data_IF_181594580417
#
_entry.id   IF_181594580417
#
_cell.length_a   1.000
_cell.length_b   1.000
_cell.length_c   1.000
_cell.angle_alpha   90.00
_cell.angle_beta   90.00
_cell.angle_gamma   90.00
#
_symmetry.space_group_name_H-M   'P 1'
#
loop_
_entity.id
_entity.type
_entity.pdbx_description
1 polymer ?
#
# COMPACT_ATOMS: atom_id res chain seq x y z
N UNK A 1 12.03 14.00 -18.20
CA UNK A 1 12.95 12.98 -17.39
C UNK A 1 12.21 13.34 -16.52
N UNK A 2 11.43 12.46 -16.03
CA UNK A 2 11.19 11.85 -14.81
C UNK A 2 11.73 11.08 -13.73
N UNK A 3 12.21 11.71 -12.97
CA UNK A 3 12.94 11.39 -11.55
C UNK A 3 11.95 10.15 -11.12
N UNK A 4 12.17 8.62 -11.06
CA UNK A 4 11.70 7.74 -10.90
C UNK A 4 12.31 7.79 -8.99
N UNK A 5 11.53 8.41 -8.53
CA UNK A 5 11.69 8.08 -6.86
C UNK A 5 11.74 6.61 -6.36
N UNK A 6 13.07 5.88 -6.23
CA UNK A 6 13.16 5.01 -5.57
C UNK A 6 12.54 4.96 -4.60
N UNK A 7 11.98 4.10 -3.83
CA UNK A 7 11.30 3.90 -2.82
C UNK A 7 12.12 3.21 -1.71
N UNK A 8 13.46 2.44 -1.96
CA UNK A 8 14.60 2.06 -1.40
C UNK A 8 15.57 2.78 -0.67
N UNK A 9 15.62 4.01 -0.66
CA UNK A 9 16.19 5.16 -0.34
C UNK A 9 15.90 5.62 1.22
N UNK A 10 14.76 5.24 1.11
CA UNK A 10 14.38 5.77 2.95
C UNK A 10 15.11 5.01 3.83
N UNK A 11 14.72 3.83 4.10
CA UNK A 11 15.94 3.00 4.84
C UNK A 11 17.10 3.10 5.36
N UNK A 12 17.95 3.69 3.83
CA UNK A 12 19.39 3.23 4.20
C UNK A 12 20.32 4.37 5.02
N UNK A 13 19.19 5.16 5.39
CA UNK A 13 19.64 6.74 6.45
C UNK A 13 19.67 6.18 8.00
N UNK A 14 18.46 5.37 8.16
CA UNK A 14 17.94 5.33 9.61
C UNK A 14 18.89 3.83 10.10
N UNK A 15 19.45 2.89 9.21
CA UNK A 15 20.25 1.95 9.37
C UNK A 15 21.64 2.36 10.06
N UNK A 16 21.69 3.37 9.37
CA UNK A 16 23.15 3.84 9.41
C UNK A 16 23.30 4.40 10.63
N UNK A 17 22.12 5.01 11.35
CA UNK A 17 22.21 5.72 12.28
C UNK A 17 22.09 5.12 13.55
N UNK A 18 21.17 3.78 13.19
CA UNK A 18 21.03 2.64 13.97
C UNK A 18 22.10 1.82 14.68
N UNK A 19 23.01 1.62 13.67
CA UNK A 19 24.28 0.86 13.59
C UNK A 19 25.44 1.34 14.37
N UNK A 20 25.58 2.83 14.37
CA UNK A 20 26.45 3.58 15.39
C UNK A 20 26.06 3.54 17.31
N UNK A 21 24.33 3.91 17.24
CA UNK A 21 24.30 3.90 18.65
C UNK A 21 23.73 2.43 19.29
N UNK A 22 24.26 1.69 18.50
CA UNK A 22 23.23 0.25 19.01
C UNK A 22 25.21 -0.83 19.00
N UNK A 23 26.06 -0.27 19.04
CA UNK A 23 27.12 -1.30 19.15
C UNK A 23 27.32 -1.55 20.53
N UNK A 24 26.83 -0.65 21.55
CA UNK A 24 27.02 -1.18 23.13
C UNK A 24 25.93 -1.42 23.64
N UNK A 25 25.02 -2.30 23.12
CA UNK A 25 23.59 -2.81 23.09
C UNK A 25 23.37 -4.56 23.19
N UNK A 26 24.61 -5.41 22.94
CA UNK A 26 24.92 -6.50 23.14
C UNK A 26 24.07 -7.27 21.95
N UNK A 27 24.52 -8.29 21.36
CA UNK A 27 23.67 -9.50 19.94
C UNK A 27 22.23 -10.04 19.68
N UNK A 28 21.49 -9.92 21.27
CA UNK A 28 20.10 -9.85 21.57
C UNK A 28 19.09 -8.99 20.51
N UNK A 29 19.63 -7.56 20.66
CA UNK A 29 19.00 -6.32 20.15
C UNK A 29 19.33 -6.19 18.54
N UNK A 30 20.29 -6.37 18.69
CA UNK A 30 20.80 -6.22 16.95
C UNK A 30 20.28 -7.16 16.15
N UNK A 31 20.69 -8.78 16.73
CA UNK A 31 19.59 -9.83 15.85
C UNK A 31 18.27 -9.18 15.64
N UNK A 32 17.29 -8.93 16.80
CA UNK A 32 15.95 -8.45 16.58
C UNK A 32 16.08 -7.36 15.18
N UNK A 33 16.59 -6.19 15.79
CA UNK A 33 16.81 -5.28 14.30
C UNK A 33 17.03 -5.94 13.19
N UNK A 34 18.32 -6.82 13.06
CA UNK A 34 18.19 -7.26 11.37
C UNK A 34 17.02 -8.04 11.14
N UNK A 35 15.91 -8.63 12.34
CA UNK A 35 15.26 -9.50 11.59
C UNK A 35 13.94 -8.74 11.40
N UNK A 36 13.91 -7.56 12.20
CA UNK A 36 12.63 -6.88 11.98
C UNK A 36 12.92 -5.93 10.88
N UNK A 37 14.29 -5.22 9.91
CA UNK A 37 14.31 -4.89 8.98
C UNK A 37 14.12 -5.59 7.93
N UNK A 38 14.52 -7.40 7.95
CA UNK A 38 14.39 -8.28 7.04
C UNK A 38 12.47 -8.19 7.01
N UNK A 39 12.00 -8.33 7.91
CA UNK A 39 10.49 -8.18 7.81
C UNK A 39 9.98 -7.33 7.20
N UNK A 40 10.65 -5.78 7.80
CA UNK A 40 9.70 -5.00 7.38
C UNK A 40 10.18 -4.75 5.21
N UNK A 41 11.05 -5.53 5.00
CA UNK A 41 11.46 -5.84 3.66
C UNK A 41 10.10 -7.00 2.76
N UNK A 42 9.92 -8.01 3.36
CA UNK A 42 9.14 -9.39 3.64
C UNK A 42 7.51 -8.93 3.31
N UNK A 43 7.23 -7.88 4.11
CA UNK A 43 5.53 -8.04 5.10
C UNK A 43 5.18 -6.96 4.10
N UNK A 44 4.09 -6.75 3.78
CA UNK A 44 3.34 -5.31 3.20
C UNK A 44 2.53 -4.93 3.94
N UNK A 45 1.73 -6.11 4.31
CA UNK A 45 0.57 -5.68 5.40
C UNK A 45 0.97 -5.44 6.84
N UNK A 46 0.39 -3.80 7.37
CA UNK A 46 1.10 -3.46 8.72
C UNK A 46 0.85 -4.32 9.74
N UNK A 47 -0.22 -5.31 9.53
CA UNK A 47 -0.59 -5.83 10.92
C UNK A 47 -0.05 -6.98 11.37
N UNK A 48 0.08 -7.72 9.61
CA UNK A 48 0.77 -9.26 10.10
C UNK A 48 2.26 -8.62 10.52
N UNK A 49 3.36 -7.16 9.86
CA UNK A 49 4.14 -7.25 10.31
C UNK A 49 4.21 -6.42 11.24
N UNK A 50 3.64 -6.30 12.36
CA UNK A 50 3.49 -6.16 13.62
C UNK A 50 3.33 -7.16 14.64
N UNK A 51 2.51 -8.26 14.05
CA UNK A 51 2.05 -9.58 14.94
C UNK A 51 3.47 -10.23 14.69
N UNK A 52 4.34 -10.80 13.70
CA UNK A 52 5.42 -11.15 13.41
C UNK A 52 6.75 -10.63 14.48
N UNK A 53 6.62 -9.30 13.91
CA UNK A 53 7.82 -8.11 14.71
C UNK A 53 7.77 -8.59 16.11
N UNK A 54 6.34 -9.15 16.30
CA UNK A 54 6.47 -8.94 17.87
C UNK A 54 6.65 -10.37 18.45
N UNK A 55 6.60 -11.29 17.64
CA UNK A 55 6.77 -12.86 18.18
C UNK A 55 8.74 -12.91 18.27
N UNK A 56 9.03 -11.53 17.14
CA UNK A 56 10.92 -11.87 17.12
C UNK A 56 10.76 -11.28 18.49
N UNK A 57 10.39 -10.50 19.31
CA UNK A 57 10.87 -9.52 20.21
C UNK A 57 10.96 -11.11 21.54
N UNK A 58 9.78 -11.52 21.48
CA UNK A 58 9.43 -12.45 22.62
C UNK A 58 10.55 -13.56 22.00
N UNK A 59 11.18 -13.74 20.83
CA UNK A 59 11.92 -15.14 20.78
C UNK A 59 13.14 -14.29 20.59
N UNK A 60 14.06 -13.47 20.38
CA UNK A 60 15.46 -13.16 20.26
C UNK A 60 15.31 -12.66 21.71
N UNK A 61 14.55 -11.57 22.74
CA UNK A 61 15.38 -10.85 24.19
C UNK A 61 14.56 -12.37 24.88
N UNK A 62 15.73 -12.51 25.55
CA UNK A 62 15.75 -14.02 26.37
C UNK A 62 15.16 -13.42 28.04
N UNK A 63 14.72 -11.74 27.78
CA UNK A 63 14.11 -10.95 29.13
C UNK A 63 12.86 -11.21 29.01
N UNK A 64 12.49 -11.15 28.15
CA UNK A 64 10.82 -10.99 27.37
C UNK A 64 10.14 -12.52 27.37
N UNK A 65 9.34 -12.60 28.12
CA UNK A 65 8.40 -13.70 28.27
C UNK A 65 6.98 -13.52 27.04
N UNK A 66 6.88 -12.25 26.69
CA UNK A 66 5.69 -11.92 25.75
C UNK A 66 4.89 -10.71 25.60
N UNK A 67 4.16 -10.38 25.22
CA UNK A 67 3.58 -9.24 25.54
C UNK A 67 2.29 -9.05 24.40
N UNK A 68 1.74 -7.96 24.52
CA UNK A 68 0.68 -7.17 23.96
C UNK A 68 0.65 -5.87 23.05
N UNK A 69 -0.02 -6.01 22.33
CA UNK A 69 0.35 -4.58 21.24
C UNK A 69 -0.96 -4.03 20.93
N UNK A 70 -1.07 -2.74 20.88
CA UNK A 70 -2.38 -1.79 20.61
C UNK A 70 -2.33 -0.74 19.32
N UNK A 71 -2.21 -0.81 17.75
CA UNK A 71 -2.43 0.23 17.25
C UNK A 71 -3.34 0.47 16.57
N UNK A 72 -4.36 1.63 16.78
CA UNK A 72 -5.26 1.93 16.49
C UNK A 72 -6.60 1.51 16.98
N UNK A 73 -7.33 0.58 16.48
CA UNK A 73 -8.39 -0.56 16.33
C UNK A 73 -8.21 -2.24 16.74
N UNK A 74 -6.71 -2.34 16.16
CA UNK A 74 -5.99 -3.41 16.07
C UNK A 74 -5.50 -3.82 17.20
N UNK A 75 -5.72 -5.23 17.52
CA UNK A 75 -4.75 -5.33 18.77
C UNK A 75 -3.85 -6.71 18.70
N UNK A 76 -3.03 -7.09 19.36
CA UNK A 76 -2.89 -8.63 19.11
C UNK A 76 -1.96 -9.28 20.50
N UNK A 77 -1.25 -10.49 20.68
CA UNK A 77 -0.46 -10.18 22.15
C UNK A 77 0.19 -11.46 21.24
N UNK A 78 1.77 -11.59 22.16
CA UNK A 78 2.70 -12.67 21.64
C UNK A 78 3.27 -13.15 22.92
N UNK A 79 3.47 -14.39 22.66
CA UNK A 79 4.15 -14.80 23.99
C UNK A 79 3.14 -15.45 25.03
N UNK A 80 3.82 -15.36 26.30
CA UNK A 80 3.23 -15.64 27.48
C UNK A 80 3.10 -14.18 28.43
N UNK A 81 1.70 -14.07 28.56
CA UNK A 81 1.39 -13.08 29.61
C UNK A 81 1.26 -13.19 30.91
N UNK A 82 2.61 -13.01 31.53
CA UNK A 82 2.56 -13.38 32.78
C UNK A 82 3.97 -12.74 33.09
N UNK A 83 4.40 -11.92 34.37
CA UNK A 83 5.36 -11.38 35.27
C UNK A 83 5.24 -9.52 35.17
N UNK A 84 5.94 -9.28 35.02
CA UNK A 84 6.20 -7.80 35.40
C UNK A 84 5.91 -7.20 34.03
N UNK A 85 4.47 -6.34 34.17
CA UNK A 85 4.04 -5.60 33.03
C UNK A 85 5.08 -3.69 32.73
N UNK A 86 5.41 -3.38 31.45
CA UNK A 86 5.75 -2.51 31.28
C UNK A 86 5.16 -2.00 30.01
N UNK A 87 4.86 -0.75 29.84
CA UNK A 87 4.24 -0.14 28.97
C UNK A 87 5.00 0.96 28.25
N UNK A 88 5.09 0.92 26.96
CA UNK A 88 5.57 2.06 25.79
C UNK A 88 4.67 2.30 24.96
N UNK A 89 4.51 3.45 24.87
CA UNK A 89 3.57 4.51 23.43
C UNK A 89 4.33 5.11 22.91
N UNK A 90 4.67 4.54 21.84
CA UNK A 90 4.80 5.64 20.43
C UNK A 90 4.29 5.56 19.12
N UNK A 91 3.64 7.01 18.87
CA UNK A 91 3.30 6.79 17.53
C UNK A 91 1.82 6.27 17.05
N UNK A 92 0.76 6.31 18.18
CA UNK A 92 -0.40 5.67 18.23
C UNK A 92 -0.29 3.93 18.27
N UNK A 93 1.10 3.41 18.82
CA UNK A 93 1.05 2.40 18.96
C UNK A 93 1.55 2.34 20.34
N UNK A 94 0.79 1.48 20.94
CA UNK A 94 0.97 0.88 22.59
C UNK A 94 1.46 -0.76 22.42
N UNK A 95 2.96 -0.59 23.15
CA UNK A 95 3.34 -1.75 23.50
C UNK A 95 3.66 -2.21 24.75
N UNK A 96 2.69 -3.45 24.97
CA UNK A 96 3.40 -4.00 26.58
C UNK A 96 4.20 -4.76 26.51
N UNK A 97 4.88 -5.02 27.24
CA UNK A 97 6.24 -5.91 27.18
C UNK A 97 5.91 -7.14 29.00
N UNK A 98 5.82 -8.24 29.06
CA UNK A 98 5.96 -9.05 30.37
C UNK A 98 7.25 -9.75 30.51
N UNK A 99 7.63 -9.23 31.48
CA UNK A 99 9.40 -9.67 31.84
C UNK A 99 9.27 -10.40 33.10
N UNK A 100 10.23 -11.48 33.71
CA UNK A 100 10.26 -12.56 34.74
C UNK A 100 10.93 -11.46 35.69
N UNK A 101 11.70 -10.72 35.56
CA UNK A 101 12.69 -9.63 36.44
C UNK A 101 12.24 -8.35 36.45
N UNK A 102 12.58 -7.27 37.39
CA UNK A 102 12.35 -6.09 37.05
C UNK A 102 13.59 -5.66 36.52
N UNK A 103 13.53 -5.17 34.70
CA UNK A 103 14.73 -4.83 34.15
C UNK A 103 15.27 -3.50 35.00
N UNK A 104 16.69 -3.55 34.54
CA UNK A 104 17.56 -2.57 34.85
C UNK A 104 17.08 -1.32 34.24
N UNK A 105 17.38 0.16 34.54
CA UNK A 105 16.83 1.11 34.03
C UNK A 105 17.50 1.21 32.29
N UNK A 106 18.85 0.78 32.50
CA UNK A 106 19.14 0.92 30.65
C UNK A 106 18.66 0.24 29.88
N UNK A 107 17.79 -1.05 30.64
CA UNK A 107 16.84 -2.12 29.59
C UNK A 107 15.31 -1.70 29.42
N UNK A 108 15.46 -0.59 30.49
CA UNK A 108 14.02 -0.15 30.37
C UNK A 108 13.85 0.82 29.26
N UNK A 109 15.30 2.05 29.02
CA UNK A 109 15.33 2.36 28.19
C UNK A 109 15.71 1.79 26.59
N UNK A 110 16.25 0.37 26.21
CA UNK A 110 16.08 0.17 25.68
C UNK A 110 14.63 -0.63 24.68
N UNK A 111 13.57 -1.20 25.79
CA UNK A 111 12.88 -1.55 25.07
C UNK A 111 11.89 -0.35 24.65
N UNK A 112 12.09 0.83 25.33
CA UNK A 112 11.43 1.85 25.00
C UNK A 112 11.81 2.46 23.28
N UNK A 113 13.35 2.19 23.20
CA UNK A 113 13.59 2.48 21.51
C UNK A 113 13.20 1.17 20.84
N UNK A 114 13.40 -0.02 21.29
CA UNK A 114 12.82 -0.75 20.18
C UNK A 114 10.92 -0.59 20.32
N UNK A 115 10.20 -0.14 21.04
CA UNK A 115 8.71 0.31 20.70
C UNK A 115 8.87 0.95 19.60
N UNK A 116 9.49 2.32 20.16
CA UNK A 116 9.66 3.65 18.74
C UNK A 116 10.23 3.45 17.98
N UNK A 117 10.91 1.96 17.53
CA UNK A 117 11.44 1.69 15.87
C UNK A 117 10.15 0.59 15.13
N UNK A 118 9.66 -0.02 16.13
CA UNK A 118 8.10 -0.39 15.86
C UNK A 118 7.36 0.08 15.47
N UNK A 119 6.82 1.14 16.58
CA UNK A 119 6.11 2.56 16.00
C UNK A 119 6.65 3.23 14.66
N UNK A 120 7.86 3.17 14.44
CA UNK A 120 8.14 3.84 13.06
C UNK A 120 7.96 3.11 11.98
N UNK A 121 8.67 1.48 11.61
CA UNK A 121 8.06 0.68 11.04
C UNK A 121 6.96 0.60 10.61
N UNK A 122 6.15 0.49 11.62
CA UNK A 122 4.59 0.54 11.56
C UNK A 122 3.90 1.87 10.77
N UNK A 123 4.32 2.79 11.31
CA UNK A 123 3.48 4.09 11.03
C UNK A 123 4.15 4.39 8.96
N UNK A 124 5.04 4.19 8.81
CA UNK A 124 6.14 3.95 7.50
C UNK A 124 5.18 2.31 6.72
N UNK A 125 5.20 1.18 6.98
CA UNK A 125 3.79 0.68 6.30
C UNK A 125 2.61 0.92 6.13
N UNK A 126 1.68 1.66 7.02
CA UNK A 126 0.31 1.96 7.04
C UNK A 126 0.75 3.33 5.60
N UNK A 127 1.26 4.23 5.73
CA UNK A 127 1.20 5.74 4.70
C UNK A 127 2.07 4.63 3.54
N UNK A 128 2.81 3.72 3.45
CA UNK A 128 2.73 3.09 2.10
C UNK A 128 1.53 2.73 1.34
N UNK A 129 0.65 1.81 2.15
CA UNK A 129 -0.53 1.27 2.08
C UNK A 129 -1.45 2.14 1.54
N UNK A 130 -1.30 3.26 2.16
CA UNK A 130 -2.21 4.48 2.05
C UNK A 130 -2.13 4.71 1.01
N UNK A 131 -1.17 5.00 0.41
CA UNK A 131 -0.32 5.74 -0.97
C UNK A 131 -0.84 4.73 -1.64
N UNK A 132 -0.83 3.54 -1.90
CA UNK A 132 -0.96 2.41 -2.78
C UNK A 132 -2.35 2.58 -3.32
N UNK A 133 -3.04 2.76 -1.96
CA UNK A 133 -4.65 2.55 -2.37
C UNK A 133 -4.90 4.38 -2.99
N UNK A 134 -4.56 5.23 -2.61
CA UNK A 134 -4.76 6.39 -3.72
C UNK A 134 -4.55 6.17 -4.69
N UNK A 135 -3.21 5.76 -5.26
CA UNK A 135 -2.42 5.35 -6.63
C UNK A 135 -3.50 4.97 -7.50
N UNK A 136 -3.88 3.62 -6.85
CA UNK A 136 -4.77 2.51 -7.25
C UNK A 136 -6.25 3.24 -7.68
N UNK A 137 -6.99 4.06 -6.80
CA UNK A 137 -8.39 5.12 -7.03
C UNK A 137 -7.83 5.91 -8.17
N UNK A 138 -6.65 6.66 -8.28
CA UNK A 138 -6.59 7.72 -9.09
C UNK A 138 -6.58 6.78 -10.39
N UNK A 139 -5.95 5.69 -10.74
CA UNK A 139 -6.16 5.42 -12.05
C UNK A 139 -7.32 4.67 -12.25
N UNK A 140 -7.98 4.18 -11.73
CA UNK A 140 -9.53 3.53 -11.44
C UNK A 140 -10.46 4.99 -12.29
N UNK A 141 -10.09 6.47 -11.41
CA UNK A 141 -10.65 7.35 -11.81
C UNK A 141 -10.47 8.24 -13.49
N UNK A 142 -9.03 8.12 -13.51
CA UNK A 142 -8.20 8.23 -14.82
C UNK A 142 -8.98 7.22 -16.10
N UNK A 143 -9.31 6.29 -15.95
CA UNK A 143 -9.44 5.22 -16.73
C UNK A 143 -11.20 5.54 -17.15
N UNK A 144 -11.64 5.66 -15.94
CA UNK A 144 -13.23 6.06 -15.83
C UNK A 144 -13.42 7.00 -17.05
N UNK A 145 -12.84 8.44 -16.21
CA UNK A 145 -12.91 9.76 -16.92
C UNK A 145 -12.56 9.09 -18.69
N UNK A 146 -11.69 8.72 -19.14
CA UNK A 146 -11.31 8.63 -20.36
C UNK A 146 -12.54 7.91 -21.44
N UNK A 147 -12.87 6.76 -20.62
CA UNK A 147 -13.82 5.73 -21.19
C UNK A 147 -15.50 6.72 -21.40
N UNK A 148 -15.80 7.89 -20.12
CA UNK A 148 -17.11 8.41 -20.48
C UNK A 148 -16.88 9.89 -21.43
N UNK A 149 -15.78 10.32 -21.69
CA UNK A 149 -15.27 10.65 -23.09
C UNK A 149 -15.53 10.12 -24.11
N UNK A 150 -14.82 8.38 -24.18
CA UNK A 150 -14.57 7.88 -25.59
C UNK A 150 -16.30 7.69 -25.59
N UNK A 151 -17.48 7.34 -24.90
CA UNK A 151 -18.64 6.91 -24.94
C UNK A 151 -19.30 7.79 -25.04
N UNK A 152 -18.93 9.54 -24.68
CA UNK A 152 -19.74 10.31 -25.02
C UNK A 152 -19.45 10.69 -26.80
N UNK A 153 -18.24 10.57 -27.06
CA UNK A 153 -17.79 10.79 -28.63
C UNK A 153 -18.77 10.15 -29.80
N UNK A 154 -18.53 8.61 -29.35
CA UNK A 154 -19.44 7.61 -29.94
C UNK A 154 -20.86 7.85 -30.42
N UNK A 155 -21.27 8.14 -29.08
CA UNK A 155 -22.92 8.78 -28.75
C UNK A 155 -23.07 9.98 -29.96
N UNK A 156 -22.43 10.95 -30.04
CA UNK A 156 -22.64 12.16 -30.53
C UNK A 156 -22.06 12.09 -32.27
N UNK A 157 -21.37 10.83 -32.51
CA UNK A 157 -21.00 10.81 -33.52
C UNK A 157 -22.15 9.60 -34.30
N UNK A 158 -22.71 8.97 -33.52
CA UNK A 158 -24.24 8.32 -33.58
C UNK A 158 -25.20 9.00 -34.15
N UNK A 159 -25.38 10.05 -32.56
CA UNK A 159 -26.15 11.01 -32.83
C UNK A 159 -26.15 11.67 -34.07
N UNK A 160 -25.10 12.21 -34.43
CA UNK A 160 -24.70 12.90 -35.94
C UNK A 160 -25.07 12.06 -37.73
N UNK A 161 -25.16 11.25 -37.53
CA UNK A 161 -25.50 10.09 -38.62
C UNK A 161 -27.29 10.03 -38.46
N UNK A 162 -27.84 10.01 -37.47
CA UNK A 162 -29.36 9.51 -36.95
C UNK A 162 -29.77 10.96 -37.74
N UNK A 163 -29.71 11.94 -37.31
CA UNK A 163 -29.99 13.47 -37.47
C UNK A 163 -29.83 13.35 -39.03
N UNK A 164 -29.13 13.46 -39.84
CA UNK A 164 -28.72 13.10 -40.96
C UNK A 164 -29.27 12.61 -42.05
N UNK A 165 -29.99 11.58 -41.29
CA UNK A 165 -31.27 10.56 -41.77
C UNK A 165 -32.22 10.96 -41.93
N UNK A 166 -33.05 12.02 -41.29
CA UNK A 166 -33.97 12.34 -40.39
C UNK A 166 -34.54 12.79 -41.61
N UNK A 167 -33.84 13.67 -42.82
CA UNK A 167 -34.95 14.03 -43.41
C UNK A 167 -35.22 13.55 -44.36
N UNK A 168 -36.46 13.83 -45.22
CA UNK A 168 -37.27 13.38 -46.11
C UNK A 168 -36.42 12.47 -47.19
N UNK A 169 -36.43 11.59 -47.78
CA UNK A 169 -35.18 11.47 -49.19
C UNK A 169 -33.76 11.23 -48.60
N UNK A 170 -33.29 11.84 -47.55
CA UNK A 170 -31.90 11.66 -47.47
C UNK A 170 -31.44 9.98 -47.26
N UNK A 171 -32.08 9.04 -46.95
CA UNK A 171 -31.96 7.57 -46.97
C UNK A 171 -31.30 7.44 -48.32
N UNK A 172 -32.11 8.01 -49.36
CA UNK A 172 -31.91 7.58 -50.73
C UNK A 172 -30.53 8.60 -51.53
N UNK A 173 -30.40 9.11 -50.37
CA UNK A 173 -29.31 10.66 -50.72
C UNK A 173 -27.54 9.87 -50.95
N UNK A 174 -27.02 9.64 -52.01
CA UNK A 174 -25.49 8.87 -52.40
C UNK A 174 -25.01 9.95 -51.17
N UNK A 175 -24.89 10.94 -50.95
CA UNK A 175 -23.88 11.02 -49.50
C UNK A 175 -24.05 10.87 -48.61
N UNK A 176 -25.38 10.62 -48.41
CA UNK A 176 -25.18 9.98 -46.85
C UNK A 176 -25.17 8.68 -46.48
N UNK A 177 -25.19 7.68 -48.01
CA UNK A 177 -24.52 6.40 -48.10
C UNK A 177 -23.31 6.37 -47.76
N UNK A 178 -22.65 7.59 -48.76
CA UNK A 178 -21.13 7.86 -48.11
C UNK A 178 -20.57 8.04 -47.31
N UNK A 179 -21.66 8.64 -46.76
CA UNK A 179 -21.17 9.12 -45.11
C UNK A 179 -21.37 8.17 -44.05
N UNK A 180 -22.55 7.24 -43.94
CA UNK A 180 -22.71 5.67 -43.29
C UNK A 180 -21.76 5.22 -43.68
N UNK A 181 -21.19 4.67 -44.78
CA UNK A 181 -19.88 3.83 -45.39
C UNK A 181 -19.03 4.08 -44.73
N UNK A 182 -18.60 5.13 -44.30
CA UNK A 182 -17.00 5.87 -44.03
C UNK A 182 -16.94 5.77 -42.39
N UNK A 183 -18.60 6.15 -41.96
CA UNK A 183 -18.51 6.57 -40.53
C UNK A 183 -18.80 4.88 -39.32
N UNK A 184 -19.85 4.19 -40.34
CA UNK A 184 -19.96 3.29 -39.36
C UNK A 184 -18.92 2.36 -38.60
N UNK A 185 -17.99 2.05 -39.39
CA UNK A 185 -16.81 1.16 -39.77
C UNK A 185 -15.61 2.36 -38.19
N UNK A 186 -15.77 3.19 -38.75
CA UNK A 186 -14.86 3.75 -37.98
C UNK A 186 -15.36 3.58 -36.42
N UNK A 187 -16.80 4.01 -36.02
CA UNK A 187 -17.52 4.04 -35.16
C UNK A 187 -17.40 2.34 -34.24
N UNK A 188 -17.74 1.27 -34.96
CA UNK A 188 -17.84 0.03 -34.34
C UNK A 188 -16.14 -0.31 -34.06
N UNK A 189 -15.35 -0.01 -34.86
CA UNK A 189 -13.84 -0.33 -34.28
C UNK A 189 -13.73 0.71 -32.76
N UNK A 190 -14.09 2.00 -33.05
CA UNK A 190 -13.66 2.43 -31.58
C UNK A 190 -14.61 2.06 -30.21
N UNK A 191 -15.80 1.90 -30.68
CA UNK A 191 -16.89 0.64 -30.10
C UNK A 191 -15.75 -0.62 -29.94
N UNK A 192 -15.82 -1.39 -30.18
CA UNK A 192 -14.81 -2.47 -29.92
C UNK A 192 -13.56 -2.25 -29.12
N UNK A 193 -12.55 -1.48 -29.44
CA UNK A 193 -11.33 -0.75 -28.85
C UNK A 193 -11.44 -0.44 -27.12
N UNK A 194 -12.69 0.26 -27.28
CA UNK A 194 -13.54 0.67 -25.54
C UNK A 194 -14.22 -0.17 -24.83
N UNK A 195 -14.71 -1.82 -25.59
CA UNK A 195 -15.03 -2.13 -24.93
C UNK A 195 -13.79 -3.53 -25.01
N UNK A 196 -12.77 -3.38 -25.58
CA UNK A 196 -11.52 -4.45 -25.32
C UNK A 196 -10.57 -4.30 -24.12
N UNK A 197 -10.69 -2.33 -23.74
CA UNK A 197 -10.36 -1.66 -23.16
C UNK A 197 -10.54 -2.08 -21.73
N UNK A 198 -12.04 -2.18 -21.38
CA UNK A 198 -13.01 -2.82 -20.43
C UNK A 198 -12.35 -3.88 -20.02
N UNK A 199 -12.48 -4.51 -20.91
CA UNK A 199 -12.65 -6.67 -20.23
C UNK A 199 -11.02 -6.72 -20.03
N UNK A 200 -10.02 -5.88 -20.54
CA UNK A 200 -8.33 -6.39 -20.53
C UNK A 200 -8.44 -6.22 -18.68
N UNK A 201 -8.03 -7.44 -18.25
CA UNK A 201 -7.45 -7.61 -16.84
C UNK A 201 -6.88 -6.96 -16.55
N UNK A 202 -7.15 -5.73 -15.22
CA UNK A 202 -6.68 -4.46 -14.72
C UNK A 202 -5.15 -5.76 -13.86
N UNK A 203 -4.02 -6.21 -14.74
CA UNK A 203 -3.48 -6.81 -13.73
C UNK A 203 -2.22 -7.63 -14.34
N UNK A 204 -1.09 -6.80 -14.56
CA UNK A 204 0.25 -7.13 -14.68
C UNK A 204 0.88 -6.08 -14.89
N UNK A 205 1.73 -5.13 -14.27
CA UNK A 205 2.83 -4.28 -14.54
C UNK A 205 3.18 -5.03 -12.92
N UNK A 206 4.02 -5.55 -12.87
CA UNK A 206 5.34 -5.87 -11.85
C UNK A 206 6.26 -4.99 -12.51
#
# INVERSE_FOLDING_TARGET
LGVVANPRSGFAGIGGLISRYLMSIGLPVEQWLQALSNLALEEEDPHAFLEKACVEIAQRLPWVKGGEWIAGSSRGSFGVSSGRRWEFSHGGLVLVLFTQHSPSPTLIWHYNLLAQLLAQFHADKQRAQALRQLSYMRAIHETGARLTHDVKNLLQSLNTLCSAGIEPGAEASPEYQSLLRRQLPAITDRLAETLAKLNAPQGSSL
#
